data_IF_729776855014
#
_entry.id   IF_729776855014
#
_cell.length_a   1.000
_cell.length_b   1.000
_cell.length_c   1.000
_cell.angle_alpha   90.00
_cell.angle_beta   90.00
_cell.angle_gamma   90.00
#
_symmetry.space_group_name_H-M   'P 1'
#
loop_
_entity.id
_entity.type
_entity.pdbx_description
1 polymer ?
#
# COMPACT_ATOMS: atom_id res chain seq x y z
N UNK A 1 -5.95 -6.19 10.65
CA UNK A 1 -4.56 -5.69 9.76
C UNK A 1 -5.57 -6.97 8.32
N UNK A 2 -4.78 -7.60 8.19
CA UNK A 2 -5.29 -8.39 6.95
C UNK A 2 -6.94 -7.94 5.95
N UNK A 3 -8.04 -7.51 6.67
CA UNK A 3 -9.01 -7.27 6.79
C UNK A 3 -8.98 -5.50 6.23
N UNK A 4 -7.93 -4.72 7.01
CA UNK A 4 -8.38 -3.39 6.58
C UNK A 4 -7.24 -3.71 5.22
N UNK A 5 -6.34 -4.15 4.98
CA UNK A 5 -5.50 -3.91 3.87
C UNK A 5 -6.15 -4.40 2.55
N UNK A 6 -6.97 -5.79 3.02
CA UNK A 6 -7.88 -6.23 1.99
C UNK A 6 -8.94 -5.42 1.92
N UNK A 7 -9.28 -4.11 2.24
CA UNK A 7 -10.48 -2.75 2.30
C UNK A 7 -9.81 -1.67 1.52
N UNK A 8 -8.80 -1.40 2.15
CA UNK A 8 -7.74 -0.28 1.09
C UNK A 8 -7.58 -0.53 -0.01
N UNK A 9 -7.22 -2.25 -0.05
CA UNK A 9 -7.01 -2.44 -1.55
C UNK A 9 -8.39 -1.95 -2.66
N UNK A 10 -9.17 -2.50 -2.12
CA UNK A 10 -10.28 -2.53 -2.95
C UNK A 10 -10.62 -0.71 -2.99
N UNK A 11 -10.78 -0.14 -2.08
CA UNK A 11 -10.69 1.21 -2.26
C UNK A 11 -9.68 2.14 -3.42
N UNK A 12 -8.48 1.06 -3.10
CA UNK A 12 -7.03 2.09 -4.05
C UNK A 12 -7.90 1.74 -5.48
N UNK A 13 -8.12 0.19 -5.60
CA UNK A 13 -8.15 -0.41 -6.92
C UNK A 13 -9.37 0.61 -7.96
N UNK A 14 -10.52 0.65 -7.36
CA UNK A 14 -11.13 1.64 -7.61
C UNK A 14 -11.09 2.89 -7.87
N UNK A 15 -10.43 3.75 -7.16
CA UNK A 15 -9.58 4.73 -6.76
C UNK A 15 -8.37 4.70 -8.35
N UNK A 16 -7.96 4.34 -8.93
CA UNK A 16 -7.11 4.09 -9.46
C UNK A 16 -7.89 3.62 -11.10
N UNK A 17 -8.66 2.38 -10.82
CA UNK A 17 -9.27 1.99 -11.83
C UNK A 17 -10.19 3.07 -12.59
N UNK A 18 -10.82 3.40 -11.76
CA UNK A 18 -11.77 5.21 -12.62
C UNK A 18 -11.17 6.03 -12.79
N UNK A 19 -10.13 6.40 -12.16
CA UNK A 19 -8.82 7.29 -13.19
C UNK A 19 -9.03 6.71 -14.78
N UNK A 20 -8.21 6.04 -14.91
CA UNK A 20 -7.76 5.01 -16.13
C UNK A 20 -8.99 4.53 -17.13
N UNK A 21 -10.25 4.56 -16.76
CA UNK A 21 -11.63 4.00 -17.32
C UNK A 21 -11.89 5.45 -17.78
N UNK A 22 -12.15 6.74 -16.94
CA UNK A 22 -13.25 7.61 -17.13
C UNK A 22 -12.58 8.98 -17.15
N UNK A 23 -11.18 8.98 -17.00
CA UNK A 23 -10.01 10.42 -17.01
C UNK A 23 -10.76 11.28 -16.18
N UNK A 24 -11.83 10.75 -15.38
CA UNK A 24 -12.34 11.58 -14.90
C UNK A 24 -12.83 11.11 -12.97
N UNK A 25 -12.37 11.31 -12.00
CA UNK A 25 -11.83 10.78 -11.09
C UNK A 25 -11.79 12.17 -10.05
N UNK A 26 -12.29 11.67 -8.71
CA UNK A 26 -11.77 13.09 -7.60
C UNK A 26 -10.96 12.31 -6.67
N UNK A 27 -9.69 11.81 -7.47
CA UNK A 27 -8.41 11.19 -7.16
C UNK A 27 -8.20 11.52 -5.60
N UNK A 28 -7.92 12.41 -5.62
CA UNK A 28 -7.59 13.80 -4.32
C UNK A 28 -8.75 13.71 -3.11
N UNK A 29 -10.00 13.60 -3.43
CA UNK A 29 -10.79 13.78 -2.42
C UNK A 29 -11.36 12.43 -2.36
N UNK A 30 -11.00 11.37 -3.23
CA UNK A 30 -11.56 10.30 -2.33
C UNK A 30 -10.31 9.58 -1.80
N UNK A 31 -9.19 9.96 -1.60
CA UNK A 31 -8.00 9.16 -1.69
C UNK A 31 -7.79 10.61 -0.12
N UNK A 32 -8.51 11.22 -0.02
CA UNK A 32 -7.89 12.02 1.25
C UNK A 32 -9.11 11.68 2.53
N UNK A 33 -10.24 10.67 1.72
CA UNK A 33 -10.93 10.09 2.36
C UNK A 33 -10.33 8.66 3.30
N UNK A 34 -9.87 8.22 2.18
CA UNK A 34 -8.75 7.01 2.90
C UNK A 34 -7.77 7.49 4.01
N UNK A 35 -7.49 8.53 4.40
CA UNK A 35 -6.24 9.31 4.53
C UNK A 35 -6.26 8.45 6.29
N UNK A 36 -7.06 8.09 6.94
CA UNK A 36 -7.46 7.71 8.60
C UNK A 36 -6.56 6.17 8.60
N UNK A 37 -6.87 5.67 7.26
CA UNK A 37 -7.22 3.79 6.79
C UNK A 37 -5.81 3.97 6.64
N UNK A 38 -4.93 4.81 5.67
CA UNK A 38 -3.84 4.76 5.70
C UNK A 38 -2.69 4.94 6.72
N UNK A 39 -3.27 5.77 7.28
CA UNK A 39 -2.51 6.41 9.06
C UNK A 39 -2.46 5.02 9.45
N UNK A 40 -3.29 4.21 9.95
CA UNK A 40 -3.60 3.54 10.58
C UNK A 40 -2.68 2.37 10.36
N UNK A 41 -2.97 1.66 9.07
CA UNK A 41 -2.45 0.96 8.26
C UNK A 41 -0.52 0.70 8.60
N UNK A 42 -0.23 2.00 8.23
CA UNK A 42 1.18 2.44 7.86
C UNK A 42 2.00 2.34 9.46
N UNK A 43 0.77 2.58 10.46
CA UNK A 43 1.38 3.19 11.84
C UNK A 43 1.26 1.51 12.70
N UNK A 44 0.84 0.08 11.87
CA UNK A 44 1.45 -0.37 12.50
C UNK A 44 2.43 -1.32 12.56
N UNK A 45 3.65 -0.70 11.07
CA UNK A 45 4.47 -0.95 10.95
C UNK A 45 5.33 -0.43 11.63
N UNK A 46 4.97 0.90 12.17
CA UNK A 46 5.91 1.46 13.11
C UNK A 46 5.60 1.06 14.68
N UNK A 47 5.01 0.56 14.65
CA UNK A 47 4.66 0.52 16.33
C UNK A 47 5.67 -0.77 17.09
N UNK A 48 6.53 -1.33 16.23
CA UNK A 48 7.77 -2.21 16.77
C UNK A 48 7.83 -3.81 15.55
N UNK A 49 8.83 -4.25 15.69
CA UNK A 49 9.22 -4.79 14.95
C UNK A 49 8.69 -6.14 14.98
N UNK A 50 7.31 -6.55 14.45
CA UNK A 50 6.23 -7.29 13.88
C UNK A 50 6.05 -8.62 13.80
N UNK A 51 7.41 -8.85 12.76
CA UNK A 51 8.15 -9.42 11.70
C UNK A 51 9.36 -10.19 12.33
N UNK A 52 9.77 -9.83 13.38
CA UNK A 52 10.82 -10.95 13.96
C UNK A 52 12.01 -10.23 12.68
N UNK A 53 12.19 -9.20 12.28
CA UNK A 53 12.96 -9.12 11.31
C UNK A 53 14.14 -8.80 11.84
N UNK A 54 15.70 -8.70 10.97
CA UNK A 54 17.45 -8.30 11.53
C UNK A 54 16.55 -6.63 11.71
N UNK A 55 17.40 -6.21 12.58
CA UNK A 55 17.02 -4.82 13.10
C UNK A 55 17.26 -3.79 11.92
N UNK A 56 18.55 -3.54 11.05
CA UNK A 56 19.02 -3.35 9.50
C UNK A 56 18.30 -3.09 9.07
N UNK A 57 17.24 -4.36 8.89
CA UNK A 57 16.45 -4.70 7.97
C UNK A 57 15.11 -3.76 8.21
N UNK A 58 14.46 -3.88 9.58
CA UNK A 58 13.75 -3.56 9.95
C UNK A 58 13.48 -1.68 10.39
N UNK A 59 14.73 -1.38 10.35
CA UNK A 59 15.22 -0.09 9.98
C UNK A 59 14.77 0.68 8.51
N UNK A 60 15.03 -0.43 7.57
CA UNK A 60 14.88 -0.14 6.24
C UNK A 60 13.54 -0.04 5.96
N UNK A 61 12.66 -1.00 6.47
CA UNK A 61 11.09 -1.17 6.04
C UNK A 61 10.65 0.07 6.47
N UNK A 62 10.95 0.60 8.28
CA UNK A 62 10.51 1.57 8.55
C UNK A 62 10.62 2.93 7.52
N UNK A 63 11.90 2.98 7.17
CA UNK A 63 12.22 4.25 6.39
C UNK A 63 11.37 4.15 5.03
N UNK A 64 11.43 3.24 4.48
CA UNK A 64 10.31 2.91 3.31
C UNK A 64 8.85 3.21 3.50
N UNK A 65 8.31 2.71 4.51
CA UNK A 65 6.89 3.34 5.19
C UNK A 65 6.58 4.92 5.25
N UNK A 66 7.49 5.41 6.17
CA UNK A 66 7.44 6.75 6.18
C UNK A 66 7.70 7.41 4.79
N UNK A 67 8.29 6.99 3.79
CA UNK A 67 8.61 7.96 2.50
C UNK A 67 7.15 7.75 1.49
N UNK A 68 6.32 5.71 2.00
CA UNK A 68 5.18 6.06 1.80
C UNK A 68 4.23 7.24 1.85
N UNK A 69 4.37 7.31 2.75
CA UNK A 69 3.49 8.66 3.91
C UNK A 69 3.89 9.79 3.81
N UNK A 70 5.42 10.03 3.31
CA UNK A 70 5.82 11.93 2.86
C UNK A 70 4.99 11.81 1.30
N UNK A 71 4.84 11.04 0.49
CA UNK A 71 4.74 10.65 -0.71
C UNK A 71 3.38 11.31 -1.11
N UNK A 72 2.25 10.64 -0.40
CA UNK A 72 1.19 10.98 -0.08
C UNK A 72 0.62 11.93 0.27
N UNK A 73 1.43 12.52 1.33
CA UNK A 73 1.11 13.83 1.88
C UNK A 73 1.55 15.14 0.55
N UNK A 74 2.54 14.46 0.09
CA UNK A 74 3.38 15.45 -0.26
C UNK A 74 2.63 15.91 -1.90
N UNK A 75 2.05 14.80 -2.37
CA UNK A 75 0.82 14.31 -3.88
C UNK A 75 -0.46 15.72 -3.42
N UNK A 76 -0.99 14.84 -1.65
CA UNK A 76 -2.23 16.03 -1.52
C UNK A 76 -1.84 17.35 -1.53
N UNK A 77 -1.07 17.81 -1.13
CA UNK A 77 -0.36 19.00 -0.94
C UNK A 77 -0.06 20.14 -2.33
N UNK A 78 0.90 18.77 -3.32
CA UNK A 78 1.13 19.87 -4.59
C UNK A 78 -0.53 19.61 -5.66
N UNK A 79 -1.88 18.96 -4.69
CA UNK A 79 -2.82 18.36 -5.53
C UNK A 79 -2.54 17.55 -6.85
N UNK A 80 -1.38 16.91 -6.73
CA UNK A 80 -0.91 16.45 -8.17
C UNK A 80 -1.75 15.08 -8.31
N UNK A 81 -2.82 14.57 -8.97
CA UNK A 81 -3.31 13.74 -9.35
C UNK A 81 -2.44 12.61 -9.85
N UNK A 82 -1.45 12.96 -10.60
CA UNK A 82 -0.45 11.57 -10.82
C UNK A 82 0.21 11.17 -10.11
N UNK A 83 1.11 11.86 -9.38
CA UNK A 83 1.57 11.27 -8.04
C UNK A 83 1.18 10.56 -7.07
N UNK A 84 -0.69 11.12 -6.96
CA UNK A 84 -1.33 10.53 -6.11
C UNK A 84 -1.41 8.90 -6.29
N UNK A 85 -1.54 9.25 -7.51
CA UNK A 85 -2.00 7.76 -8.24
C UNK A 85 -1.00 6.80 -8.15
N UNK A 86 0.57 7.45 -8.16
CA UNK A 86 1.71 6.43 -8.51
C UNK A 86 2.21 6.30 -6.57
N UNK A 87 2.20 6.94 -5.71
CA UNK A 87 1.85 6.81 -4.22
C UNK A 87 1.02 5.41 -3.91
N UNK A 88 -0.30 5.47 -4.24
CA UNK A 88 -1.62 4.82 -3.98
C UNK A 88 -0.71 3.20 -5.06
N UNK A 89 -0.95 3.51 -6.22
CA UNK A 89 -0.71 1.93 -6.61
C UNK A 89 0.63 1.58 -6.65
N UNK A 90 1.63 1.86 -6.42
CA UNK A 90 3.20 1.53 -6.20
C UNK A 90 3.30 1.43 -4.85
N UNK A 91 3.45 2.56 -4.26
CA UNK A 91 3.98 2.67 -2.90
C UNK A 91 3.09 1.75 -1.71
N UNK A 92 1.81 2.65 -1.74
CA UNK A 92 1.17 1.59 -0.55
C UNK A 92 0.60 0.32 -1.08
N UNK A 93 0.35 0.24 -2.32
CA UNK A 93 0.19 -1.75 -2.62
C UNK A 93 1.39 -2.18 -2.25
N UNK A 94 2.34 -2.08 -2.29
CA UNK A 94 3.63 -3.02 -2.32
C UNK A 94 3.35 -3.03 -0.48
N UNK A 95 3.36 -2.27 0.49
CA UNK A 95 2.85 -2.23 1.90
C UNK A 95 1.40 -3.27 2.05
N UNK A 96 0.57 -3.11 0.90
CA UNK A 96 -0.76 -4.04 1.22
C UNK A 96 -0.54 -5.23 1.22
N UNK A 97 0.35 -5.41 -0.09
CA UNK A 97 0.66 -6.87 -0.71
C UNK A 97 1.37 -7.83 -0.04
N UNK A 98 2.11 -7.34 1.42
CA UNK A 98 2.24 -8.26 2.79
C UNK A 98 1.02 -8.81 3.03
N UNK A 99 0.44 -8.43 3.20
CA UNK A 99 -1.19 -8.92 3.82
C UNK A 99 -2.19 -9.57 3.14
N UNK A 100 -1.65 -9.23 1.79
CA UNK A 100 -2.97 -9.84 1.06
C UNK A 100 -2.01 -11.03 0.05
N UNK A 101 -1.16 -11.45 0.00
CA UNK A 101 -0.16 -12.37 -0.68
C UNK A 101 0.35 -13.89 0.22
N UNK A 102 -0.62 -13.56 1.23
CA UNK A 102 -0.85 -14.59 2.34
C UNK A 102 -1.01 -15.75 2.83
N UNK A 103 -2.88 -15.47 1.31
CA UNK A 103 -3.85 -16.02 0.95
C UNK A 103 -3.51 -17.58 -0.47
N UNK A 104 -2.74 -16.73 -1.00
CA UNK A 104 -2.39 -17.21 -2.33
C UNK A 104 -1.67 -18.47 -1.88
N UNK A 105 -2.02 -19.35 -1.26
CA UNK A 105 -1.44 -20.70 -0.38
C UNK A 105 -1.65 -21.43 -2.15
N UNK A 106 -0.35 -22.23 -2.65
CA UNK A 106 -0.43 -23.27 -4.10
C UNK A 106 -0.01 -22.85 -5.23
N UNK A 107 0.67 -23.42 -6.46
CA UNK A 107 1.16 -24.87 -5.97
C UNK A 107 3.26 -24.95 -6.42
N UNK A 108 3.82 -25.49 -6.39
CA UNK A 108 4.43 -26.06 -6.76
C UNK A 108 5.63 -25.55 -8.08
N UNK A 109 6.83 -26.19 -7.16
CA UNK A 109 7.78 -26.40 -8.39
C UNK A 109 8.27 -28.06 -7.35
N UNK A 110 7.52 -28.58 -8.22
CA UNK A 110 8.40 -29.95 -7.36
C UNK A 110 9.71 -30.58 -7.83
N UNK A 111 10.38 -31.00 -6.95
CA UNK A 111 11.43 -31.75 -7.01
C UNK A 111 11.34 -32.75 -8.38
N UNK A 112 12.66 -32.91 -9.31
CA UNK A 112 13.19 -34.26 -9.53
C UNK A 112 12.58 -35.24 -10.51
N UNK A 113 13.07 -35.26 -11.69
CA UNK A 113 12.95 -36.53 -12.32
C UNK A 113 11.82 -36.26 -13.34
N UNK A 114 11.52 -36.39 -14.69
CA UNK A 114 11.99 -37.50 -15.49
C UNK A 114 12.98 -37.02 -16.68
#
# INVERSE_FOLDING_TARGET
MEELAKELTVKIDNICGKFHYFKGGRVLEESRELAGEIQQFCGYFLQGNIFGMEEEEYEKFQQYVVQVLEDYIEAMRQQDTVYMLDTLDYGLRELLNIYIDTDTGETGHGEGNI
#
